data_IF_825718884317
#
_entry.id   IF_825718884317
#
_cell.length_a   1.000
_cell.length_b   1.000
_cell.length_c   1.000
_cell.angle_alpha   90.00
_cell.angle_beta   90.00
_cell.angle_gamma   90.00
#
_symmetry.space_group_name_H-M   'P 1'
#
loop_
_entity.id
_entity.type
_entity.pdbx_description
1 polymer ?
#
# COMPACT_ATOMS: atom_id res chain seq x y z
N UNK A 1 -21.95 1.56 42.74
CA UNK A 1 -21.50 1.12 41.44
C UNK A 1 -20.58 2.14 41.35
N UNK A 2 -19.06 2.21 41.42
CA UNK A 2 -17.96 3.01 40.60
C UNK A 2 -18.23 3.46 39.07
N UNK A 3 -18.15 4.74 38.90
CA UNK A 3 -18.11 5.70 37.81
C UNK A 3 -17.33 4.78 36.93
N UNK A 4 -17.78 3.70 35.80
CA UNK A 4 -17.07 3.20 34.79
C UNK A 4 -15.88 4.58 34.16
N UNK A 5 -14.62 4.54 33.30
CA UNK A 5 -14.38 5.40 32.97
C UNK A 5 -14.32 5.09 31.50
N UNK A 6 -14.26 6.05 30.84
CA UNK A 6 -14.83 6.11 29.31
C UNK A 6 -14.21 4.72 28.36
N UNK A 7 -13.33 4.16 28.40
CA UNK A 7 -13.02 2.93 27.57
C UNK A 7 -13.74 1.76 28.05
N UNK A 8 -13.88 1.54 29.55
CA UNK A 8 -14.41 0.34 30.35
C UNK A 8 -16.18 0.81 29.73
N UNK A 9 -16.32 1.93 29.39
CA UNK A 9 -17.73 2.45 28.76
C UNK A 9 -17.69 1.75 27.18
N UNK A 10 -16.91 1.94 26.82
CA UNK A 10 -16.86 1.82 24.86
C UNK A 10 -16.88 0.19 25.06
N UNK A 11 -15.73 -0.68 25.73
CA UNK A 11 -15.74 -1.91 25.66
C UNK A 11 -17.17 -2.89 26.18
N UNK A 12 -17.75 -2.02 27.28
CA UNK A 12 -18.92 -2.32 27.73
C UNK A 12 -20.38 -2.55 26.13
N UNK A 13 -20.07 -1.03 25.56
CA UNK A 13 -20.89 -1.32 24.72
C UNK A 13 -20.70 -1.96 23.79
N UNK A 14 -19.70 -2.05 23.27
CA UNK A 14 -18.91 -3.48 22.10
C UNK A 14 -19.62 -4.88 22.77
N UNK A 15 -18.85 -5.16 23.59
CA UNK A 15 -19.78 -6.94 24.00
C UNK A 15 -21.25 -6.78 24.67
N UNK A 16 -21.58 -5.76 25.18
CA UNK A 16 -23.12 -5.60 25.20
C UNK A 16 -23.88 -6.27 23.63
N UNK A 17 -23.33 -5.73 22.39
CA UNK A 17 -23.83 -6.00 21.30
C UNK A 17 -23.00 -7.01 20.54
N UNK A 18 -21.67 -7.61 20.68
CA UNK A 18 -20.79 -8.66 19.82
C UNK A 18 -20.44 -10.23 20.63
N UNK A 19 -20.93 -9.59 22.32
CA UNK A 19 -20.85 -10.79 23.59
C UNK A 19 -20.12 -10.76 24.42
N UNK A 20 -19.66 -11.70 25.34
CA UNK A 20 -18.52 -11.08 26.44
C UNK A 20 -16.93 -11.45 25.91
N UNK A 21 -17.26 -12.56 24.82
CA UNK A 21 -15.70 -13.51 24.46
C UNK A 21 -15.10 -12.54 22.90
N UNK A 22 -15.72 -11.35 22.71
CA UNK A 22 -15.15 -10.69 21.76
C UNK A 22 -14.81 -8.83 22.07
N UNK A 23 -13.53 -9.50 22.10
CA UNK A 23 -12.24 -8.20 23.17
C UNK A 23 -12.75 -7.04 22.22
N UNK A 24 -13.00 -6.77 20.96
CA UNK A 24 -12.57 -5.82 20.16
C UNK A 24 -11.64 -5.48 20.17
N UNK A 25 -11.28 -4.06 18.67
CA UNK A 25 -10.00 -2.97 18.75
C UNK A 25 -10.37 -1.84 19.59
N UNK A 26 -9.84 -1.32 20.20
CA UNK A 26 -9.63 0.10 20.82
C UNK A 26 -9.06 1.08 20.79
N UNK A 27 -9.22 1.84 19.92
CA UNK A 27 -8.46 3.22 19.48
C UNK A 27 -8.90 4.41 20.12
N UNK A 28 -7.68 4.76 20.62
CA UNK A 28 -8.12 6.50 21.09
C UNK A 28 -7.44 7.38 20.49
N UNK A 29 -8.28 8.78 20.86
CA UNK A 29 -8.35 9.78 19.64
C UNK A 29 -6.87 10.15 18.81
N UNK A 30 -5.58 9.82 19.45
CA UNK A 30 -3.88 10.33 19.14
C UNK A 30 -3.51 9.20 18.23
N UNK A 31 -3.88 8.24 18.06
CA UNK A 31 -3.75 6.65 17.62
C UNK A 31 -4.50 6.72 16.67
N UNK A 32 -5.76 6.81 15.98
CA UNK A 32 -6.18 6.75 15.25
C UNK A 32 -6.33 8.23 13.97
N UNK A 33 -5.86 7.88 12.67
CA UNK A 33 -6.00 8.90 11.31
C UNK A 33 -6.81 7.86 10.66
N UNK A 34 -8.35 8.52 10.18
CA UNK A 34 -8.93 9.59 10.72
C UNK A 34 -9.75 9.68 11.21
N UNK A 35 -9.94 10.70 11.95
CA UNK A 35 -10.90 11.18 12.86
C UNK A 35 -12.39 11.24 12.82
N UNK A 36 -13.17 10.52 13.61
CA UNK A 36 -14.90 10.43 12.97
C UNK A 36 -15.54 11.44 12.78
N UNK A 37 -15.56 12.50 13.83
CA UNK A 37 -15.26 14.08 13.73
C UNK A 37 -15.25 14.81 12.23
N UNK A 38 -14.39 14.02 11.43
CA UNK A 38 -14.06 14.27 9.88
C UNK A 38 -15.08 13.28 8.81
N UNK A 39 -15.98 13.05 9.07
CA UNK A 39 -16.58 11.77 8.51
C UNK A 39 -17.25 13.61 7.54
N UNK A 40 -17.16 13.87 6.33
CA UNK A 40 -17.39 15.09 5.62
C UNK A 40 -18.80 14.62 4.88
N UNK A 41 -19.84 15.06 5.44
CA UNK A 41 -21.22 15.58 4.45
C UNK A 41 -20.56 16.49 3.23
N UNK A 42 -20.95 16.14 2.03
CA UNK A 42 -20.18 17.22 1.14
C UNK A 42 -21.33 17.79 0.64
N UNK A 43 -21.80 19.05 0.50
CA UNK A 43 -23.25 19.89 0.07
C UNK A 43 -23.48 19.88 -1.28
N UNK A 44 -22.46 19.59 -2.42
CA UNK A 44 -22.59 19.82 -3.61
C UNK A 44 -23.57 19.13 -4.64
N UNK A 45 -23.72 17.90 -4.21
CA UNK A 45 -24.37 16.68 -5.25
C UNK A 45 -25.89 16.42 -4.48
N UNK A 46 -26.13 16.76 -3.29
CA UNK A 46 -27.69 16.05 -2.34
C UNK A 46 -27.77 14.49 -2.07
N UNK A 47 -26.46 14.04 -2.95
CA UNK A 47 -26.25 12.22 -2.61
C UNK A 47 -25.82 12.39 -1.07
N UNK A 48 -26.74 12.67 -0.33
CA UNK A 48 -26.00 11.70 1.27
C UNK A 48 -25.50 10.60 0.89
N UNK A 49 -24.87 10.68 2.26
CA UNK A 49 -24.14 9.12 2.67
C UNK A 49 -25.25 8.65 3.10
N UNK A 50 -26.14 8.45 2.89
CA UNK A 50 -27.45 7.78 3.69
C UNK A 50 -27.60 6.73 4.37
N UNK A 51 -25.64 5.98 4.45
CA UNK A 51 -26.37 4.40 5.13
C UNK A 51 -25.50 4.58 6.54
N UNK A 52 -24.82 5.75 7.14
CA UNK A 52 -24.19 5.64 8.27
C UNK A 52 -25.68 5.90 9.06
N UNK A 53 -26.05 4.44 9.33
CA UNK A 53 -27.35 4.42 10.37
C UNK A 53 -26.43 5.00 11.90
N UNK A 54 -26.73 5.95 12.26
CA UNK A 54 -25.92 6.37 13.61
C UNK A 54 -27.20 6.56 14.80
N UNK A 55 -26.97 5.35 15.33
CA UNK A 55 -27.64 5.06 16.50
C UNK A 55 -26.77 5.51 18.16
N UNK A 56 -27.77 6.66 18.43
CA UNK A 56 -27.60 7.19 20.27
C UNK A 56 -27.49 6.18 21.13
N UNK A 57 -26.46 5.72 21.84
CA UNK A 57 -26.68 4.58 22.85
C UNK A 57 -26.66 5.16 24.10
N UNK A 58 -27.25 4.89 25.34
CA UNK A 58 -27.34 5.39 26.88
C UNK A 58 -26.13 5.20 26.83
N UNK A 59 -25.40 5.88 27.75
CA UNK A 59 -23.66 6.08 28.37
C UNK A 59 -24.12 6.41 30.02
N UNK A 60 -23.30 6.22 30.49
CA UNK A 60 -23.59 5.90 32.44
C UNK A 60 -22.63 7.19 32.86
N UNK A 61 -21.47 7.54 32.05
CA UNK A 61 -20.83 8.63 32.14
C UNK A 61 -20.61 9.51 31.36
N UNK A 62 -21.09 9.32 30.41
CA UNK A 62 -21.81 10.96 29.32
C UNK A 62 -23.16 11.17 28.90
N UNK A 63 -23.77 11.78 30.36
CA UNK A 63 -25.31 12.37 29.83
C UNK A 63 -25.43 12.96 28.53
N UNK A 64 -26.16 13.05 27.82
CA UNK A 64 -26.59 13.82 26.55
C UNK A 64 -28.25 13.51 26.02
N UNK A 65 -29.04 14.52 26.96
CA UNK A 65 -29.99 14.77 26.76
C UNK A 65 -30.78 15.28 24.98
N UNK A 66 -29.65 15.04 24.29
CA UNK A 66 -29.72 15.79 23.29
C UNK A 66 -29.58 14.76 22.18
N UNK A 67 -30.27 14.81 21.05
CA UNK A 67 -30.45 14.07 20.09
C UNK A 67 -29.06 14.55 18.84
N UNK A 68 -28.63 13.80 18.27
CA UNK A 68 -27.39 14.40 17.09
C UNK A 68 -28.14 15.05 16.23
N UNK A 69 -27.27 16.63 16.26
CA UNK A 69 -27.41 17.55 15.00
C UNK A 69 -26.90 17.89 14.21
N UNK A 70 -27.20 18.44 12.69
CA UNK A 70 -26.30 18.57 12.30
C UNK A 70 -25.76 20.19 12.61
N UNK A 71 -24.84 20.24 12.83
CA UNK A 71 -24.13 21.81 12.99
C UNK A 71 -23.21 22.13 12.33
N UNK A 72 -23.16 24.05 12.16
CA UNK A 72 -22.18 24.10 11.36
C UNK A 72 -20.46 24.73 12.26
N UNK A 73 -19.52 24.13 11.03
CA UNK A 73 -18.60 24.85 11.81
C UNK A 73 -17.68 24.88 10.59
N UNK A 74 -17.41 25.98 10.48
CA UNK A 74 -17.13 26.88 9.48
C UNK A 74 -17.58 26.43 7.98
N UNK A 75 -17.48 26.29 7.56
CA UNK A 75 -17.34 26.08 5.46
C UNK A 75 -18.37 24.74 5.38
N UNK A 76 -18.61 24.03 6.79
CA UNK A 76 -18.74 22.76 6.43
C UNK A 76 -19.81 22.61 7.36
N UNK A 77 -20.96 21.20 7.55
CA UNK A 77 -21.60 20.93 8.41
C UNK A 77 -21.13 19.50 8.80
N UNK A 78 -21.70 19.38 9.78
CA UNK A 78 -20.57 18.32 10.74
C UNK A 78 -22.64 17.66 11.54
N UNK A 79 -22.05 16.79 11.78
CA UNK A 79 -23.21 15.37 12.97
C UNK A 79 -22.34 15.92 13.96
N UNK A 80 -22.93 16.66 15.28
CA UNK A 80 -22.75 16.76 16.56
C UNK A 80 -23.86 16.89 17.42
N UNK A 81 -23.56 16.70 18.81
CA UNK A 81 -24.75 16.99 19.53
C UNK A 81 -24.40 18.41 19.98
N UNK A 82 -25.66 18.89 20.96
CA UNK A 82 -25.69 20.12 21.24
C UNK A 82 -24.51 20.84 22.07
N UNK A 83 -24.28 20.06 22.99
CA UNK A 83 -23.59 20.03 23.88
C UNK A 83 -21.79 19.30 23.56
N UNK A 84 -21.94 18.31 22.61
CA UNK A 84 -20.63 18.39 21.81
C UNK A 84 -20.06 16.58 22.27
N UNK A 85 -20.58 16.09 23.84
CA UNK A 85 -20.02 14.78 24.29
C UNK A 85 -21.39 13.83 23.57
N UNK A 86 -21.11 12.62 23.79
CA UNK A 86 -22.65 11.51 24.06
C UNK A 86 -21.48 9.99 23.62
N UNK A 87 -22.29 9.36 23.53
CA UNK A 87 -22.21 7.72 22.94
C UNK A 87 -22.66 7.20 21.70
N UNK A 88 -22.14 6.68 20.59
CA UNK A 88 -22.83 6.39 19.16
C UNK A 88 -22.79 4.66 19.33
N UNK A 89 -23.53 4.61 18.18
CA UNK A 89 -23.27 3.18 17.68
C UNK A 89 -23.26 3.60 16.20
N UNK A 90 -22.38 3.15 15.44
CA UNK A 90 -22.10 3.48 13.83
C UNK A 90 -22.51 1.79 13.30
N UNK A 91 -23.78 1.82 12.63
CA UNK A 91 -23.41 0.66 11.66
C UNK A 91 -22.82 0.85 10.00
N UNK A 92 -21.83 -0.15 10.04
CA UNK A 92 -21.21 0.03 8.38
C UNK A 92 -21.59 -1.17 7.62
N UNK A 93 -22.37 -2.05 8.01
CA UNK A 93 -22.82 -3.13 7.50
C UNK A 93 -24.00 -4.03 8.37
N UNK A 94 -24.89 -5.09 7.68
CA UNK A 94 -25.31 -5.99 8.38
C UNK A 94 -24.99 -6.46 9.41
N UNK A 95 -24.11 -6.58 10.09
CA UNK A 95 -23.30 -6.86 11.16
C UNK A 95 -22.21 -6.14 11.73
N UNK A 96 -22.13 -5.13 11.13
CA UNK A 96 -20.47 -4.61 12.00
C UNK A 96 -20.90 -3.07 12.44
N UNK A 97 -20.05 -2.92 13.33
CA UNK A 97 -20.80 -2.00 14.05
C UNK A 97 -19.69 -1.42 15.09
N UNK A 98 -19.37 0.25 14.92
CA UNK A 98 -18.57 0.71 15.80
C UNK A 98 -18.87 1.61 16.27
N UNK A 99 -18.45 1.37 18.15
CA UNK A 99 -19.18 2.46 19.32
C UNK A 99 -18.19 3.47 19.70
N UNK A 100 -18.47 4.51 19.47
CA UNK A 100 -17.93 5.17 19.53
C UNK A 100 -18.79 6.33 20.85
N UNK A 101 -17.26 6.52 21.82
CA UNK A 101 -17.28 7.94 23.05
C UNK A 101 -16.68 8.66 22.33
N UNK A 102 -17.48 10.15 22.60
CA UNK A 102 -16.90 11.48 22.92
C UNK A 102 -17.48 11.85 24.25
N UNK A 103 -16.38 12.85 24.48
CA UNK A 103 -16.15 13.81 25.78
C UNK A 103 -15.34 15.35 25.65
N UNK A 104 -16.31 15.83 25.49
CA UNK A 104 -15.50 17.27 25.11
C UNK A 104 -15.45 18.39 27.09
N UNK A 105 -14.64 17.95 27.35
CA UNK A 105 -14.50 18.92 28.74
C UNK A 105 -14.26 20.17 28.59
N UNK A 106 -13.46 21.05 27.69
CA UNK A 106 -13.63 22.35 27.03
C UNK A 106 -13.55 22.55 25.81
N UNK A 107 -13.30 23.52 25.09
CA UNK A 107 -13.51 23.92 23.52
C UNK A 107 -11.52 23.53 23.43
N UNK A 108 -10.77 23.16 24.30
CA UNK A 108 -9.78 22.20 23.55
C UNK A 108 -9.17 20.96 24.28
N UNK A 109 -9.73 20.24 25.24
CA UNK A 109 -9.79 19.05 25.64
C UNK A 109 -11.08 17.99 24.54
N UNK A 110 -10.79 17.26 24.34
CA UNK A 110 -11.58 16.41 23.54
C UNK A 110 -11.19 14.95 23.93
N UNK A 111 -12.05 14.09 24.22
CA UNK A 111 -11.49 12.23 24.31
C UNK A 111 -12.23 12.12 23.47
N UNK A 112 -12.14 10.86 22.77
CA UNK A 112 -12.79 10.37 21.49
C UNK A 112 -12.22 8.91 21.64
N UNK A 113 -12.87 7.98 22.06
CA UNK A 113 -12.23 6.39 21.50
C UNK A 113 -13.52 5.47 20.55
N UNK A 114 -13.02 5.16 19.76
CA UNK A 114 -13.71 3.99 19.28
C UNK A 114 -13.69 2.21 18.81
N UNK A 115 -14.52 1.91 19.44
CA UNK A 115 -14.13 0.33 19.35
C UNK A 115 -15.16 -0.48 18.81
N UNK A 116 -14.44 -1.21 18.15
CA UNK A 116 -15.13 -1.84 16.77
C UNK A 116 -14.34 -3.58 16.61
N UNK A 117 -14.91 -4.53 15.92
CA UNK A 117 -13.95 -5.49 15.21
C UNK A 117 -13.01 -5.16 14.36
N UNK A 118 -12.04 -5.73 13.91
CA UNK A 118 -10.83 -5.32 13.10
C UNK A 118 -11.44 -4.65 11.45
N UNK A 119 -12.61 -6.02 11.31
CA UNK A 119 -13.22 -5.36 10.28
C UNK A 119 -13.74 -3.93 9.92
N UNK A 120 -14.51 -3.70 11.25
CA UNK A 120 -15.31 -2.76 10.99
C UNK A 120 -14.65 -1.00 11.11
N UNK A 121 -13.51 -1.33 11.99
CA UNK A 121 -12.39 -0.67 12.47
C UNK A 121 -11.82 -0.10 10.92
N UNK A 122 -11.56 -0.69 10.08
CA UNK A 122 -10.93 -1.06 9.04
C UNK A 122 -12.44 -0.26 7.79
N UNK A 123 -13.39 -0.54 7.81
CA UNK A 123 -14.62 -0.04 6.72
C UNK A 123 -14.81 1.18 7.48
N UNK A 124 -14.35 1.49 8.59
CA UNK A 124 -14.78 3.58 8.97
C UNK A 124 -13.47 3.85 8.70
N UNK A 125 -12.43 3.40 8.81
CA UNK A 125 -11.41 4.35 8.33
C UNK A 125 -11.20 4.64 6.52
N UNK A 126 -11.67 3.22 5.97
CA UNK A 126 -12.15 3.28 4.42
C UNK A 126 -13.19 4.49 4.10
N UNK A 127 -13.78 4.45 5.16
CA UNK A 127 -15.23 5.85 4.86
C UNK A 127 -14.94 6.98 5.36
N UNK A 128 -14.09 6.99 6.08
CA UNK A 128 -13.56 8.60 6.48
C UNK A 128 -12.32 9.04 5.50
N UNK A 129 -11.07 7.81 5.07
CA UNK A 129 -10.25 8.47 3.90
C UNK A 129 -11.40 8.92 2.34
N UNK A 130 -12.60 7.95 2.01
CA UNK A 130 -13.66 8.23 1.35
C UNK A 130 -14.27 9.42 1.48
N UNK A 131 -14.98 10.14 2.81
CA UNK A 131 -14.96 10.91 2.95
C UNK A 131 -14.24 12.39 2.34
N UNK A 132 -12.90 12.33 2.81
CA UNK A 132 -11.65 13.12 2.26
C UNK A 132 -11.66 13.38 0.97
N UNK A 133 -11.21 12.46 0.58
CA UNK A 133 -11.22 12.03 -0.81
C UNK A 133 -12.28 12.59 -1.66
N UNK A 134 -11.58 13.12 -2.56
CA UNK A 134 -12.72 13.77 -3.73
C UNK A 134 -12.77 12.25 -4.56
N UNK A 135 -13.82 10.99 -3.88
CA UNK A 135 -13.28 10.13 -4.52
C UNK A 135 -14.19 10.09 -6.02
N UNK A 136 -13.22 10.26 -6.91
CA UNK A 136 -13.59 10.60 -8.76
C UNK A 136 -14.29 8.57 -8.78
N UNK A 137 -15.72 8.80 -8.81
CA UNK A 137 -16.34 7.28 -9.40
C UNK A 137 -15.94 7.33 -10.40
N UNK A 138 -15.50 8.17 -11.41
CA UNK A 138 -15.12 8.39 -12.74
C UNK A 138 -13.68 8.10 -12.90
N UNK A 139 -12.84 7.14 -14.02
CA UNK A 139 -11.83 7.35 -14.02
C UNK A 139 -11.22 8.36 -14.81
N UNK A 140 -10.21 9.12 -13.76
CA UNK A 140 -9.79 10.55 -14.40
C UNK A 140 -8.70 10.27 -15.53
N UNK A 141 -8.80 11.59 -16.28
CA UNK A 141 -8.09 11.86 -17.82
C UNK A 141 -6.35 11.81 -17.53
N UNK A 142 -5.82 12.35 -16.34
CA UNK A 142 -4.46 12.47 -16.49
C UNK A 142 -4.00 11.56 -15.15
N UNK A 143 -3.14 11.86 -14.70
CA UNK A 143 -2.48 11.64 -13.28
C UNK A 143 -2.44 10.37 -13.08
N UNK A 144 -1.85 10.12 -11.42
CA UNK A 144 -1.71 8.84 -11.04
C UNK A 144 -2.95 8.38 -10.00
N UNK A 145 -3.52 7.53 -9.92
CA UNK A 145 -4.57 6.83 -8.87
C UNK A 145 -4.47 5.74 -8.52
N UNK A 146 -4.99 5.53 -7.29
CA UNK A 146 -5.04 4.15 -6.93
C UNK A 146 -6.59 3.79 -6.91
N UNK A 147 -7.25 2.59 -7.72
CA UNK A 147 -8.57 2.04 -7.39
C UNK A 147 -8.81 1.42 -6.20
N UNK A 148 -9.88 1.94 -5.49
CA UNK A 148 -10.69 1.13 -4.24
C UNK A 148 -11.83 0.51 -4.52
N UNK A 149 -12.41 -0.06 -3.96
CA UNK A 149 -13.86 -0.90 -4.02
C UNK A 149 -14.48 -0.90 -2.62
N UNK A 150 -15.81 0.16 -2.49
CA UNK A 150 -16.18 0.10 -1.25
C UNK A 150 -17.71 -0.64 -1.63
N UNK A 151 -18.46 -1.34 -0.89
CA UNK A 151 -20.10 -1.62 -1.33
C UNK A 151 -20.28 -1.97 -2.88
N UNK A 152 -19.24 -2.59 -3.41
CA UNK A 152 -19.62 -2.59 -5.12
C UNK A 152 -19.39 -1.08 -6.00
N UNK A 153 -19.01 0.20 -4.84
CA UNK A 153 -18.72 1.33 -5.95
C UNK A 153 -17.03 1.27 -5.52
N UNK A 154 -16.53 1.13 -7.13
CA UNK A 154 -15.37 2.17 -7.14
C UNK A 154 -15.06 3.19 -7.10
N UNK A 155 -13.95 3.57 -6.75
CA UNK A 155 -13.52 4.88 -6.48
C UNK A 155 -12.01 4.75 -6.96
N UNK A 156 -11.40 5.97 -7.53
CA UNK A 156 -9.96 6.40 -7.54
C UNK A 156 -9.76 7.64 -6.71
N UNK A 157 -8.45 7.18 -5.97
CA UNK A 157 -7.43 8.36 -5.04
C UNK A 157 -6.41 8.59 -5.61
N UNK A 158 -6.47 9.87 -5.57
CA UNK A 158 -4.99 10.29 -6.22
C UNK A 158 -3.94 10.20 -5.26
N UNK A 159 -2.86 10.00 -5.91
CA UNK A 159 -1.23 9.31 -5.90
C UNK A 159 -1.00 11.00 -5.15
N UNK A 160 -0.19 10.88 -3.64
CA UNK A 160 0.34 12.00 -3.15
C UNK A 160 1.73 12.88 -3.70
N UNK A 161 1.61 13.70 -3.70
CA UNK A 161 2.58 14.40 -4.45
C UNK A 161 4.05 13.88 -4.22
N UNK A 162 4.52 13.80 -3.13
CA UNK A 162 5.52 13.65 -2.93
C UNK A 162 6.33 12.23 -2.77
N UNK A 163 4.78 11.09 -3.24
CA UNK A 163 4.93 9.73 -3.87
C UNK A 163 5.60 9.96 -5.37
N UNK A 164 5.35 10.98 -5.73
CA UNK A 164 5.28 11.08 -7.25
C UNK A 164 7.00 11.75 -7.41
N UNK A 165 7.04 12.67 -6.54
CA UNK A 165 8.42 13.12 -6.40
C UNK A 165 9.50 11.91 -5.96
N UNK A 166 9.38 10.99 -5.16
CA UNK A 166 10.56 10.28 -5.02
C UNK A 166 10.15 9.02 -5.87
N UNK A 167 8.89 8.63 -6.75
CA UNK A 167 9.29 7.33 -7.68
C UNK A 167 10.58 8.18 -8.38
N UNK A 168 10.16 9.46 -8.68
CA UNK A 168 10.82 9.92 -10.66
C UNK A 168 12.13 9.69 -10.36
N UNK A 169 12.90 9.77 -9.21
CA UNK A 169 14.49 9.35 -8.93
C UNK A 169 15.06 7.95 -9.68
N UNK A 170 13.77 7.39 -9.62
CA UNK A 170 13.69 5.89 -9.95
C UNK A 170 13.74 5.32 -11.39
N UNK A 171 13.90 6.81 -12.01
CA UNK A 171 13.97 6.50 -13.96
C UNK A 171 15.59 6.44 -13.87
N UNK A 172 16.72 6.00 -12.90
CA UNK A 172 18.11 5.79 -13.14
C UNK A 172 17.91 4.71 -13.52
N UNK A 173 16.87 3.44 -13.31
CA UNK A 173 16.90 2.05 -12.99
C UNK A 173 17.30 1.10 -14.33
N UNK A 174 18.50 0.92 -14.83
CA UNK A 174 18.88 -0.13 -15.99
C UNK A 174 17.64 -0.43 -16.69
N UNK A 175 16.85 -1.16 -16.32
CA UNK A 175 15.35 -1.42 -17.01
C UNK A 175 14.46 -0.45 -17.22
N UNK A 176 14.70 0.96 -16.80
CA UNK A 176 13.38 1.82 -16.98
C UNK A 176 13.46 2.34 -18.51
N UNK A 177 14.71 2.89 -19.23
CA UNK A 177 14.97 2.73 -20.54
C UNK A 177 14.06 1.68 -21.24
N UNK A 178 14.29 0.58 -21.36
CA UNK A 178 13.63 0.17 -21.90
C UNK A 178 12.10 -0.29 -21.70
N UNK A 179 11.61 -0.37 -20.98
CA UNK A 179 10.21 0.06 -20.34
C UNK A 179 9.31 1.59 -21.73
N UNK A 180 10.54 2.18 -21.11
CA UNK A 180 10.26 3.34 -21.76
C UNK A 180 9.78 3.27 -23.17
N UNK A 181 10.95 2.75 -23.91
CA UNK A 181 11.02 2.74 -25.33
C UNK A 181 9.50 1.61 -25.75
N UNK A 182 9.03 0.40 -24.94
CA UNK A 182 8.21 0.21 -25.46
C UNK A 182 7.08 1.04 -25.07
N UNK A 183 6.77 1.71 -24.07
CA UNK A 183 6.03 2.53 -24.04
C UNK A 183 5.36 3.36 -24.95
N UNK A 184 6.52 4.15 -25.10
CA UNK A 184 6.38 5.10 -25.88
C UNK A 184 5.99 4.42 -27.83
N UNK A 185 6.94 3.65 -27.82
CA UNK A 185 6.66 3.01 -29.25
C UNK A 185 5.15 2.50 -29.06
N UNK A 186 4.60 1.73 -28.59
CA UNK A 186 3.08 1.49 -27.92
C UNK A 186 2.06 2.23 -28.46
N UNK A 187 2.26 3.84 -27.50
CA UNK A 187 1.28 4.74 -28.18
C UNK A 187 1.33 5.85 -29.61
N UNK A 188 2.64 5.63 -29.73
CA UNK A 188 3.36 5.94 -31.08
C UNK A 188 2.32 5.36 -32.46
N UNK A 189 2.22 3.98 -31.95
CA UNK A 189 1.40 3.06 -33.34
C UNK A 189 0.46 2.80 -32.82
N UNK A 190 0.00 3.08 -31.82
CA UNK A 190 -1.47 2.76 -31.45
C UNK A 190 -2.72 2.81 -32.93
N UNK A 191 -3.02 3.17 -33.55
CA UNK A 191 -3.86 3.24 -34.87
C UNK A 191 -3.25 2.24 -35.88
N UNK A 192 -1.68 1.35 -35.49
CA UNK A 192 -1.55 0.26 -36.37
C UNK A 192 -1.95 -1.04 -35.39
N UNK A 193 -2.02 -0.99 -34.14
CA UNK A 193 -2.24 -2.17 -33.09
C UNK A 193 -3.99 -2.11 -33.15
N UNK A 194 -4.95 -0.86 -33.37
CA UNK A 194 -6.53 -0.91 -33.33
C UNK A 194 -6.87 -1.13 -34.92
N UNK A 195 -6.38 -0.73 -35.57
CA UNK A 195 -7.14 -1.20 -37.32
C UNK A 195 -7.74 -1.86 -38.00
N UNK A 196 -6.97 -3.18 -37.26
CA UNK A 196 -7.63 -4.39 -37.36
C UNK A 196 -8.85 -5.15 -36.64
N UNK A 197 -8.94 -4.64 -35.91
CA UNK A 197 -9.98 -4.70 -34.84
C UNK A 197 -9.33 -5.91 -33.59
N UNK A 198 -7.66 -5.92 -33.58
CA UNK A 198 -7.92 -5.45 -31.94
C UNK A 198 -7.74 -4.49 -31.04
N UNK A 199 -7.50 -4.95 -29.46
CA UNK A 199 -8.04 -4.63 -28.61
C UNK A 199 -7.26 -3.30 -27.81
N UNK A 200 -6.20 -2.82 -28.68
CA UNK A 200 -5.21 -1.81 -28.09
C UNK A 200 -4.71 -2.06 -27.06
N UNK A 201 -4.64 -3.03 -26.88
CA UNK A 201 -3.59 -3.61 -25.68
C UNK A 201 -2.18 -4.30 -25.40
N UNK A 202 -1.52 -3.75 -24.40
CA UNK A 202 -0.21 -3.88 -24.68
C UNK A 202 -0.18 -4.55 -23.45
N UNK A 203 0.27 -5.65 -23.02
CA UNK A 203 0.96 -6.55 -21.40
C UNK A 203 2.34 -6.75 -21.27
N UNK A 204 3.01 -6.08 -20.71
CA UNK A 204 4.45 -6.19 -19.97
C UNK A 204 4.30 -6.49 -18.35
N UNK A 205 5.00 -7.96 -18.46
CA UNK A 205 5.37 -8.71 -17.03
C UNK A 205 7.09 -8.48 -16.96
N UNK A 206 6.86 -7.69 -15.61
CA UNK A 206 7.68 -7.63 -14.68
C UNK A 206 8.13 -8.95 -14.15
N UNK A 207 9.34 -9.63 -14.08
CA UNK A 207 9.80 -10.75 -13.14
C UNK A 207 11.28 -10.64 -12.76
N UNK A 208 11.29 -11.15 -11.46
CA UNK A 208 13.07 -11.01 -10.85
C UNK A 208 12.12 -11.34 -9.31
N UNK A 209 13.49 -11.25 -8.87
CA UNK A 209 13.67 -10.92 -6.81
C UNK A 209 12.66 -9.98 -6.40
N UNK A 210 12.42 -10.30 -5.03
CA UNK A 210 12.05 -9.19 -4.56
C UNK A 210 13.01 -7.94 -4.27
N UNK A 211 12.28 -6.81 -3.94
CA UNK A 211 13.59 -5.71 -3.94
C UNK A 211 14.58 -5.18 -4.82
N UNK A 212 13.99 -5.86 -6.31
CA UNK A 212 14.48 -5.35 -7.57
C UNK A 212 14.11 -4.03 -8.13
N UNK A 213 13.07 -3.62 -7.34
CA UNK A 213 12.54 -2.23 -8.23
C UNK A 213 11.64 -1.82 -9.12
N UNK A 214 11.40 -3.73 -9.53
CA UNK A 214 10.11 -3.85 -10.47
C UNK A 214 8.83 -2.68 -10.33
N UNK A 215 7.60 -2.39 -9.21
CA UNK A 215 7.15 -1.61 -8.35
C UNK A 215 7.61 -0.16 -8.61
N UNK A 216 8.77 -0.09 -8.44
CA UNK A 216 9.58 1.33 -8.50
C UNK A 216 9.95 1.78 -9.39
N UNK A 217 10.26 1.42 -10.55
CA UNK A 217 10.62 1.62 -11.89
C UNK A 217 8.50 1.83 -12.76
N UNK A 218 7.90 1.24 -12.72
CA UNK A 218 6.52 1.77 -12.81
C UNK A 218 6.17 2.62 -12.40
N UNK A 219 6.56 3.35 -11.12
CA UNK A 219 6.46 4.33 -10.67
C UNK A 219 6.74 5.23 -11.05
N UNK A 220 8.13 5.34 -11.56
CA UNK A 220 8.74 6.64 -12.00
C UNK A 220 8.59 6.40 -13.68
N UNK A 221 8.01 5.80 -14.16
CA UNK A 221 7.26 5.92 -15.25
C UNK A 221 5.49 6.81 -15.57
N UNK A 222 5.09 6.30 -14.10
CA UNK A 222 3.87 7.28 -13.77
C UNK A 222 4.28 8.40 -13.60
N UNK A 223 5.19 8.77 -12.84
CA UNK A 223 5.57 10.17 -12.58
C UNK A 223 5.93 11.02 -13.35
N UNK A 224 6.69 9.94 -14.59
CA UNK A 224 7.33 10.78 -15.33
C UNK A 224 6.00 11.57 -16.63
N UNK A 225 5.21 10.42 -16.57
CA UNK A 225 4.30 10.89 -17.87
C UNK A 225 2.62 10.84 -17.03
N UNK A 226 2.74 11.47 -16.36
CA UNK A 226 1.58 11.78 -15.16
C UNK A 226 0.25 12.93 -15.93
N UNK A 227 1.25 13.80 -16.59
CA UNK A 227 0.42 15.25 -17.15
C UNK A 227 -0.16 14.59 -18.78
N UNK A 228 0.31 13.66 -19.41
CA UNK A 228 -0.09 13.02 -20.67
C UNK A 228 -1.50 12.37 -20.16
N UNK A 229 -1.39 11.08 -19.22
CA UNK A 229 -1.68 9.62 -19.25
C UNK A 229 -2.13 10.00 -17.81
N UNK A 230 -3.55 9.08 -17.75
CA UNK A 230 -3.98 8.61 -16.85
C UNK A 230 -3.32 6.77 -16.21
N UNK A 231 -2.47 7.36 -14.97
CA UNK A 231 -2.37 5.98 -14.45
C UNK A 231 -2.87 5.62 -13.16
N UNK A 232 -3.34 3.97 -13.50
CA UNK A 232 -3.89 3.14 -11.84
C UNK A 232 -3.13 2.06 -11.23
N UNK A 233 -2.53 2.18 -10.39
CA UNK A 233 -2.95 1.16 -9.61
C UNK A 233 -4.09 0.43 -9.41
N UNK A 234 -3.63 -1.18 -10.14
CA UNK A 234 -5.02 -1.56 -9.93
C UNK A 234 -4.31 -3.05 -10.07
N UNK A 235 -4.20 -3.63 -8.75
CA UNK A 235 -3.75 -4.88 -8.74
C UNK A 235 -5.03 -5.98 -9.02
N UNK A 236 -6.13 -6.65 -8.02
CA UNK A 236 -7.18 -7.39 -8.47
C UNK A 236 -8.15 -6.86 -9.71
N UNK A 237 -8.03 -5.25 -9.80
CA UNK A 237 -9.17 -4.55 -10.69
C UNK A 237 -8.68 -4.83 -11.78
N UNK A 238 -7.67 -4.75 -12.62
CA UNK A 238 -7.33 -4.20 -13.57
C UNK A 238 -8.45 -4.37 -15.32
N UNK A 239 -8.83 -5.09 -14.66
CA UNK A 239 -9.91 -5.80 -15.57
C UNK A 239 -10.84 -4.60 -15.73
N UNK A 240 -11.84 -4.48 -14.62
CA UNK A 240 -12.50 -3.13 -14.61
C UNK A 240 -11.91 -1.80 -15.01
N UNK A 241 -10.52 -1.41 -14.29
CA UNK A 241 -9.89 -0.09 -15.12
C UNK A 241 -9.90 0.03 -16.55
N UNK A 242 -9.43 -1.42 -17.49
CA UNK A 242 -9.52 -1.74 -19.01
C UNK A 242 -10.65 -1.36 -19.31
N UNK A 243 -12.33 -1.90 -18.60
CA UNK A 243 -13.21 -1.60 -19.29
C UNK A 243 -13.80 -0.07 -18.88
N UNK A 244 -13.48 0.81 -17.97
CA UNK A 244 -13.92 2.31 -17.58
C UNK A 244 -13.06 3.00 -18.67
N UNK A 245 -11.63 2.29 -18.91
CA UNK A 245 -10.89 3.58 -19.93
C UNK A 245 -11.62 2.95 -21.47
N UNK A 246 -11.75 1.69 -21.77
CA UNK A 246 -12.64 1.98 -22.86
C UNK A 246 -13.80 2.79 -23.28
N UNK A 247 -14.41 2.49 -21.99
CA UNK A 247 -15.58 3.27 -21.99
C UNK A 247 -15.89 4.52 -22.31
N UNK A 248 -14.24 5.35 -21.51
CA UNK A 248 -14.38 6.71 -22.22
C UNK A 248 -13.51 6.95 -22.92
N UNK A 249 -12.80 6.02 -23.92
CA UNK A 249 -12.10 6.63 -24.64
C UNK A 249 -10.45 6.94 -24.39
N UNK A 250 -10.19 6.57 -23.58
CA UNK A 250 -8.78 7.66 -23.15
C UNK A 250 -7.59 6.43 -22.73
N UNK A 251 -6.45 6.71 -22.85
CA UNK A 251 -5.24 6.32 -22.86
C UNK A 251 -5.06 5.96 -21.25
N UNK A 252 -5.06 4.79 -20.79
CA UNK A 252 -4.63 3.92 -19.54
C UNK A 252 -3.25 3.26 -19.38
N UNK A 253 -2.67 3.50 -18.44
CA UNK A 253 -1.39 2.28 -18.02
C UNK A 253 -2.11 2.22 -16.87
N UNK A 254 -2.11 0.57 -16.71
CA UNK A 254 -2.16 0.08 -15.41
C UNK A 254 -1.39 -0.61 -14.84
N UNK A 255 -1.22 -0.66 -13.55
CA UNK A 255 -0.03 -1.18 -13.03
C UNK A 255 -0.99 -2.11 -11.88
N UNK A 256 -0.68 -3.48 -12.06
CA UNK A 256 -1.26 -4.35 -11.37
C UNK A 256 -0.10 -4.73 -10.89
N UNK A 257 0.45 -5.13 -9.14
CA UNK A 257 1.45 -5.83 -8.71
C UNK A 257 1.24 -6.91 -8.20
N UNK A 258 1.81 -7.43 -8.13
CA UNK A 258 1.82 -9.22 -7.22
C UNK A 258 1.09 -9.96 -7.62
N UNK A 259 0.50 -10.49 -8.95
CA UNK A 259 -0.21 -11.27 -9.43
C UNK A 259 -0.21 -12.38 -9.55
N UNK A 260 -0.31 -12.59 -8.40
CA UNK A 260 -0.02 -13.89 -7.77
C UNK A 260 -1.30 -15.08 -8.17
N UNK A 261 -2.88 -13.88 -8.18
CA UNK A 261 -4.17 -14.40 -9.00
C UNK A 261 -4.02 -15.33 -10.14
N UNK A 262 -3.16 -15.25 -10.46
CA UNK A 262 -2.63 -15.44 -12.32
C UNK A 262 -1.72 -16.96 -12.47
N UNK A 263 -1.54 -17.16 -10.94
CA UNK A 263 -1.08 -18.41 -10.73
C UNK A 263 -2.22 -19.96 -11.64
N UNK A 264 -3.43 -19.99 -10.79
CA UNK A 264 -4.88 -20.27 -11.49
C UNK A 264 -5.33 -19.30 -12.06
N UNK A 265 -5.03 -19.01 -12.89
CA UNK A 265 -5.90 -18.26 -14.18
C UNK A 265 -7.66 -18.68 -14.86
N UNK A 266 -8.24 -18.64 -13.62
CA UNK A 266 -9.74 -18.85 -14.87
C UNK A 266 -10.34 -18.61 -16.44
N UNK A 267 -10.67 -19.42 -16.85
CA UNK A 267 -11.22 -18.92 -18.17
C UNK A 267 -11.59 -17.54 -18.47
N UNK A 268 -11.92 -17.07 -17.33
CA UNK A 268 -12.12 -15.55 -18.19
C UNK A 268 -10.85 -14.58 -18.01
N UNK A 269 -10.02 -14.95 -17.24
CA UNK A 269 -8.63 -14.29 -17.26
C UNK A 269 -8.03 -14.68 -18.32
N UNK A 270 -8.03 -15.57 -18.83
CA UNK A 270 -7.21 -16.13 -20.13
C UNK A 270 -7.86 -15.78 -21.02
N UNK A 271 -9.08 -15.89 -21.39
CA UNK A 271 -10.21 -15.33 -22.65
C UNK A 271 -10.11 -13.45 -22.68
N UNK A 272 -9.67 -12.97 -21.42
CA UNK A 272 -9.31 -11.23 -21.34
C UNK A 272 -8.05 -11.46 -21.53
N UNK A 273 -6.47 -11.97 -21.16
CA UNK A 273 -5.40 -11.74 -22.00
C UNK A 273 -5.21 -11.77 -23.67
N UNK A 274 -6.31 -13.20 -24.06
CA UNK A 274 -6.00 -13.29 -25.28
C UNK A 274 -6.46 -12.53 -25.82
N UNK A 275 -7.44 -11.40 -25.61
CA UNK A 275 -8.12 -10.10 -26.39
C UNK A 275 -9.84 -11.17 -26.24
N UNK A 276 -9.88 -11.92 -26.57
CA UNK A 276 -11.62 -11.95 -26.66
C UNK A 276 -12.34 -11.40 -26.12
N UNK A 277 -12.43 -11.70 -24.67
CA UNK A 277 -12.77 -10.63 -23.48
C UNK A 277 -12.38 -9.44 -23.38
N UNK A 278 -11.51 -8.89 -24.11
CA UNK A 278 -10.63 -7.56 -23.40
C UNK A 278 -11.50 -6.35 -24.54
N UNK A 279 -12.47 -5.44 -23.47
CA UNK A 279 -12.86 -4.26 -24.10
C UNK A 279 -11.85 -3.87 -25.09
N UNK A 280 -12.25 -3.26 -26.51
CA UNK A 280 -11.68 -2.26 -27.38
C UNK A 280 -11.03 -1.11 -27.03
N UNK A 281 -9.96 -0.75 -26.62
CA UNK A 281 -10.06 0.90 -26.63
C UNK A 281 -8.90 1.19 -27.34
N UNK A 282 -9.71 2.22 -28.21
CA UNK A 282 -8.29 3.09 -29.40
C UNK A 282 -7.80 3.76 -28.76
N UNK A 283 -7.50 4.59 -28.01
CA UNK A 283 -6.58 5.30 -27.14
C UNK A 283 -5.97 4.54 -26.75
N UNK A 284 -5.58 3.34 -26.50
CA UNK A 284 -4.68 2.31 -25.88
C UNK A 284 -4.40 1.82 -24.49
N UNK A 285 -4.53 0.61 -24.37
CA UNK A 285 -4.36 0.57 -22.32
C UNK A 285 -3.06 -0.32 -22.77
N UNK A 286 -2.04 0.37 -21.57
CA UNK A 286 -0.85 -0.53 -21.46
C UNK A 286 -0.99 -1.11 -20.02
N UNK A 287 -0.89 -2.22 -19.94
CA UNK A 287 -0.80 -2.81 -18.41
C UNK A 287 0.67 -3.20 -18.13
N UNK A 288 1.23 -3.24 -17.16
CA UNK A 288 2.37 -3.51 -16.54
C UNK A 288 1.91 -4.56 -15.15
N UNK A 289 2.23 -5.73 -15.52
CA UNK A 289 2.11 -6.90 -14.54
C UNK A 289 3.50 -6.66 -13.84
N UNK A 290 3.42 -7.43 -12.29
CA UNK A 290 4.60 -7.94 -11.73
C UNK A 290 4.70 -9.22 -10.91
N UNK A 291 5.56 -9.91 -10.83
CA UNK A 291 5.87 -11.35 -10.01
C UNK A 291 6.81 -11.35 -9.88
N UNK A 292 7.04 -11.91 -8.29
CA UNK A 292 8.36 -12.38 -7.76
C UNK A 292 8.67 -13.36 -8.28
N UNK A 293 7.92 -14.52 -8.24
CA UNK A 293 7.74 -16.04 -8.59
C UNK A 293 7.67 -16.17 -9.77
N UNK A 294 8.13 -15.86 -11.22
CA UNK A 294 7.53 -16.28 -12.30
C UNK A 294 7.01 -17.72 -12.76
N UNK A 295 8.01 -18.52 -12.08
CA UNK A 295 7.62 -19.94 -12.15
C UNK A 295 5.88 -20.50 -11.19
N UNK A 296 5.15 -19.40 -11.10
CA UNK A 296 4.19 -19.46 -10.15
C UNK A 296 3.28 -18.86 -11.24
N UNK A 297 3.64 -18.31 -12.05
CA UNK A 297 1.90 -17.72 -13.34
C UNK A 297 1.94 -19.23 -13.59
N UNK A 298 0.90 -19.15 -14.33
CA UNK A 298 0.10 -20.19 -15.06
C UNK A 298 0.72 -20.16 -16.09
N UNK A 299 1.32 -21.88 -16.47
CA UNK A 299 2.11 -21.94 -17.94
C UNK A 299 1.71 -21.43 -19.09
N UNK A 300 -0.27 -21.43 -19.00
CA UNK A 300 -1.23 -21.27 -20.16
C UNK A 300 -0.45 -19.75 -20.42
N UNK A 301 -0.52 -18.41 -19.48
CA UNK A 301 -0.35 -17.13 -19.68
C UNK A 301 1.69 -17.25 -20.14
N UNK A 302 1.93 -17.65 -19.16
CA UNK A 302 3.39 -17.46 -19.71
C UNK A 302 4.03 -17.77 -21.15
N UNK A 303 3.53 -19.05 -21.32
CA UNK A 303 4.47 -19.95 -22.86
C UNK A 303 3.25 -19.93 -23.71
N UNK A 304 2.65 -19.11 -23.92
CA UNK A 304 1.79 -18.51 -25.19
C UNK A 304 1.45 -17.54 -25.42
N UNK A 305 2.15 -17.32 -26.78
CA UNK A 305 2.03 -15.90 -27.27
C UNK A 305 0.93 -14.92 -27.43
N UNK A 306 0.82 -13.46 -26.91
CA UNK A 306 -0.28 -12.74 -26.70
C UNK A 306 -0.51 -12.93 -25.52
N UNK A 307 -0.64 -13.54 -24.68
CA UNK A 307 -1.23 -13.28 -23.51
C UNK A 307 -0.23 -12.56 -22.75
N UNK A 308 1.15 -12.04 -22.73
CA UNK A 308 1.68 -11.38 -22.36
C UNK A 308 2.64 -10.91 -23.53
N UNK A 309 2.50 -9.91 -23.98
CA UNK A 309 3.31 -9.33 -25.17
C UNK A 309 5.05 -8.97 -24.98
N UNK A 310 5.73 -8.68 -23.90
CA UNK A 310 6.96 -8.82 -23.25
C UNK A 310 7.14 -8.89 -21.93
N UNK A 311 8.37 -9.54 -21.48
CA UNK A 311 8.69 -9.88 -20.37
C UNK A 311 10.65 -9.16 -20.12
N UNK A 312 9.67 -8.21 -19.16
CA UNK A 312 11.03 -7.78 -18.85
C UNK A 312 12.17 -8.10 -17.15
N UNK A 313 12.60 -9.23 -17.49
CA UNK A 313 13.49 -9.24 -16.21
C UNK A 313 14.36 -8.32 -15.45
N UNK A 314 13.89 -7.86 -14.11
CA UNK A 314 15.00 -7.23 -13.75
C UNK A 314 15.20 -7.75 -12.13
N UNK A 315 17.00 -8.00 -12.23
CA UNK A 315 17.66 -8.46 -11.40
C UNK A 315 18.11 -7.37 -10.57
N UNK A 316 19.24 -8.06 -9.47
CA UNK A 316 20.05 -7.14 -8.60
C UNK A 316 21.00 -6.59 -9.99
N UNK A 317 21.77 -5.34 -9.17
CA UNK A 317 22.47 -3.95 -9.75
C UNK A 317 23.87 -4.45 -9.63
N UNK A 318 24.40 -4.16 -10.78
CA UNK A 318 25.61 -4.43 -11.43
C UNK A 318 26.21 -3.48 -10.94
N UNK A 319 28.04 -3.17 -10.73
CA UNK A 319 28.85 -1.95 -10.76
C UNK A 319 27.65 -0.61 -10.83
N UNK A 320 28.01 0.34 -12.08
CA UNK A 320 27.80 1.59 -12.43
C UNK A 320 26.00 1.66 -11.79
N UNK A 321 25.15 0.49 -12.02
CA UNK A 321 24.05 1.08 -11.69
C UNK A 321 23.53 1.23 -10.10
N UNK A 322 24.64 0.05 -9.23
CA UNK A 322 24.34 -0.17 -8.01
C UNK A 322 25.26 1.22 -6.82
N UNK A 323 26.10 1.74 -7.85
CA UNK A 323 26.73 3.15 -7.17
C UNK A 323 25.71 4.48 -7.58
N UNK A 324 25.23 4.32 -8.71
CA UNK A 324 23.74 5.16 -9.18
C UNK A 324 22.83 5.35 -8.00
N UNK A 325 22.56 4.05 -7.34
CA UNK A 325 21.33 3.61 -7.03
C UNK A 325 21.71 3.92 -5.42
N UNK A 326 22.97 3.95 -5.01
CA UNK A 326 23.68 3.96 -3.38
C UNK A 326 23.76 5.62 -3.19
N UNK A 327 24.03 6.58 -4.43
CA UNK A 327 24.08 7.84 -4.48
C UNK A 327 22.81 9.03 -4.38
N UNK A 328 21.47 7.94 -4.43
CA UNK A 328 20.19 8.44 -3.98
C UNK A 328 20.41 8.65 -2.28
N UNK A 329 21.05 7.68 -1.88
CA UNK A 329 20.44 7.59 -0.43
C UNK A 329 21.49 8.59 0.79
N UNK A 330 22.80 8.49 -0.22
CA UNK A 330 24.03 9.47 0.19
C UNK A 330 23.59 10.74 1.02
N UNK A 331 23.97 11.51 1.60
CA UNK A 331 24.41 12.87 1.73
C UNK A 331 24.91 13.51 0.48
N UNK A 332 24.67 14.72 0.53
CA UNK A 332 25.30 15.27 -0.84
C UNK A 332 26.97 15.68 -0.17
N UNK A 333 27.10 15.45 0.73
CA UNK A 333 28.81 15.96 1.36
C UNK A 333 29.53 14.90 1.36
N UNK A 334 28.77 13.45 0.61
CA UNK A 334 29.76 12.70 1.26
C UNK A 334 30.25 12.44 -0.32
N UNK A 335 31.88 12.06 -0.27
CA UNK A 335 32.20 11.80 -1.81
C UNK A 335 33.21 10.68 -1.62
N UNK A 336 32.30 9.81 -1.93
CA UNK A 336 32.95 8.32 -2.33
C UNK A 336 33.06 7.79 -3.73
N UNK A 337 34.11 7.49 -4.15
CA UNK A 337 34.33 7.32 -5.34
C UNK A 337 33.23 5.91 -5.92
N UNK A 338 32.83 6.17 -7.44
CA UNK A 338 31.68 5.56 -7.55
C UNK A 338 32.13 4.61 -8.03
N UNK A 339 33.24 4.08 -8.64
CA UNK A 339 33.79 2.43 -9.36
C UNK A 339 34.23 2.03 -7.80
N UNK A 340 34.77 2.24 -6.75
CA UNK A 340 34.52 1.34 -5.29
C UNK A 340 33.57 1.42 -4.98
N UNK A 341 32.29 2.02 -4.67
CA UNK A 341 31.18 2.27 -4.12
C UNK A 341 30.19 0.88 -5.19
N UNK A 342 30.34 1.40 -6.04
CA UNK A 342 30.30 0.38 -7.17
C UNK A 342 30.60 -1.41 -7.21
N UNK A 343 31.58 -0.88 -6.67
CA UNK A 343 32.50 -2.75 -6.60
C UNK A 343 31.84 -3.47 -5.20
N UNK A 344 31.98 -2.64 -4.47
CA UNK A 344 31.53 -3.48 -2.92
C UNK A 344 29.80 -3.48 -3.06
N UNK A 345 28.88 -2.72 -3.90
CA UNK A 345 27.29 -2.96 -4.31
C UNK A 345 27.18 -3.96 -5.05
N UNK A 346 27.86 -4.72 -5.87
CA UNK A 346 27.66 -5.09 -7.19
C UNK A 346 26.96 -6.81 -6.86
N UNK A 347 25.61 -6.92 -7.54
CA UNK A 347 25.29 -8.02 -7.02
C UNK A 347 24.18 -7.64 -6.08
N UNK A 348 24.25 -6.60 -5.50
CA UNK A 348 22.86 -5.84 -4.60
C UNK A 348 21.36 -5.49 -5.39
N UNK A 349 20.47 -5.92 -4.70
CA UNK A 349 19.30 -5.30 -5.16
C UNK A 349 18.93 -4.19 -4.52
N UNK A 350 17.95 -2.92 -5.01
CA UNK A 350 17.85 -1.90 -5.02
C UNK A 350 17.30 -1.42 -3.04
N UNK A 351 16.55 -2.64 -2.99
CA UNK A 351 16.43 -2.47 -1.57
C UNK A 351 17.32 -3.22 -0.66
N UNK A 352 18.42 -3.60 -0.98
CA UNK A 352 19.24 -4.42 0.29
C UNK A 352 20.35 -3.04 -0.23
N UNK A 353 20.70 -2.09 -1.14
CA UNK A 353 21.67 -0.82 -1.38
C UNK A 353 20.74 -0.06 -0.28
N UNK A 354 19.79 0.69 -0.14
CA UNK A 354 19.38 1.39 0.94
C UNK A 354 19.45 0.93 2.34
N UNK A 355 19.12 -0.29 2.65
CA UNK A 355 20.02 -1.22 3.28
C UNK A 355 21.28 -1.30 4.26
N UNK A 356 21.89 -1.47 3.58
CA UNK A 356 23.32 -1.51 3.46
C UNK A 356 23.40 0.45 3.80
N UNK A 357 23.33 0.74 3.21
CA UNK A 357 23.50 2.50 3.46
C UNK A 357 23.06 2.74 4.62
N UNK A 358 21.87 2.53 4.78
CA UNK A 358 21.22 3.18 6.60
C UNK A 358 21.60 2.17 7.82
N UNK A 359 22.51 0.85 7.44
CA UNK A 359 23.11 0.38 8.21
C UNK A 359 24.55 0.90 8.39
N UNK A 360 25.33 1.43 7.26
CA UNK A 360 26.61 2.10 7.48
C UNK A 360 26.57 3.27 8.11
N UNK A 361 25.67 3.60 8.26
CA UNK A 361 25.07 5.50 8.16
C UNK A 361 24.70 5.18 10.48
N UNK A 362 24.66 4.09 10.63
CA UNK A 362 24.02 3.77 11.65
C UNK A 362 25.19 3.03 12.54
N UNK A 363 26.31 2.54 11.92
CA UNK A 363 27.56 1.81 12.36
C UNK A 363 28.53 3.13 12.67
N UNK A 364 28.15 4.27 11.64
CA UNK A 364 29.47 5.52 12.45
C UNK A 364 28.85 6.44 13.22
N UNK A 365 27.02 6.51 13.61
CA UNK A 365 27.02 7.18 14.55
C UNK A 365 26.99 7.15 16.01
N UNK A 366 27.38 5.60 16.55
CA UNK A 366 28.38 5.81 17.74
C UNK A 366 29.45 6.37 17.84
N UNK A 367 30.76 5.91 16.93
CA UNK A 367 32.19 6.34 16.36
C UNK A 367 32.60 7.38 16.28
N UNK A 368 31.47 7.92 15.86
CA UNK A 368 31.78 9.51 15.00
C UNK A 368 32.61 9.42 13.66
N UNK A 369 33.17 8.31 13.18
CA UNK A 369 33.86 8.15 12.02
C UNK A 369 33.29 8.39 10.84
N UNK A 370 34.01 8.53 9.97
CA UNK A 370 33.69 9.09 8.21
C UNK A 370 33.06 8.03 7.38
N UNK A 371 32.04 8.60 7.03
CA UNK A 371 31.13 7.21 6.23
C UNK A 371 32.59 6.67 4.77
N UNK A 372 32.80 5.76 4.98
CA UNK A 372 33.74 5.11 3.59
C UNK A 372 33.86 3.95 3.23
N UNK A 373 34.17 3.43 2.03
CA UNK A 373 33.83 2.66 1.45
C UNK A 373 34.03 0.91 2.51
N UNK A 374 34.76 1.07 3.34
CA UNK A 374 35.42 0.62 4.10
C UNK A 374 33.83 0.19 5.14
N UNK A 375 33.37 0.92 5.59
CA UNK A 375 31.83 0.87 6.10
C UNK A 375 31.22 0.29 5.10
N UNK A 376 31.03 0.39 4.45
CA UNK A 376 29.77 0.36 3.76
C UNK A 376 29.43 -1.64 3.16
N UNK A 377 31.15 -1.75 3.29
CA UNK A 377 31.68 -3.21 2.92
C UNK A 377 30.98 -4.09 3.87
N UNK A 378 31.56 -3.61 5.60
CA UNK A 378 31.66 -4.01 6.68
C UNK A 378 29.55 -3.98 6.85
N UNK A 379 28.99 -3.01 6.48
CA UNK A 379 27.81 -2.63 6.59
C UNK A 379 26.78 -4.43 5.68
N UNK A 380 27.75 -3.95 4.44
CA UNK A 380 27.11 -4.96 3.11
C UNK A 380 27.37 -6.60 4.32
N UNK A 381 28.31 -7.08 4.98
CA UNK A 381 28.62 -8.07 5.67
C UNK A 381 27.94 -8.14 6.55
N UNK A 382 27.34 -7.87 7.40
CA UNK A 382 26.95 -7.79 8.45
C UNK A 382 25.11 -7.81 7.80
N UNK A 383 24.67 -7.16 7.31
CA UNK A 383 23.05 -7.49 6.51
C UNK A 383 23.41 -8.72 5.88
N UNK A 384 24.36 -9.23 5.13
CA UNK A 384 24.21 -10.84 4.77
C UNK A 384 24.39 -11.74 6.26
N UNK A 385 24.91 -11.73 6.93
CA UNK A 385 25.26 -12.58 7.88
C UNK A 385 23.54 -12.04 8.45
N UNK A 386 23.00 -11.13 8.84
CA UNK A 386 21.20 -11.24 9.87
C UNK A 386 20.54 -12.36 8.69
N UNK A 387 20.91 -11.82 7.59
CA UNK A 387 19.65 -12.68 6.27
C UNK A 387 19.92 -13.82 6.26
N UNK A 388 21.22 -14.63 6.36
CA UNK A 388 21.52 -15.83 6.45
C UNK A 388 21.01 -16.23 7.72
N UNK A 389 21.30 -15.92 8.82
CA UNK A 389 20.89 -16.47 10.17
C UNK A 389 19.25 -16.40 9.94
N UNK A 390 18.95 -15.53 9.78
CA UNK A 390 17.47 -15.16 9.99
C UNK A 390 16.58 -16.99 8.67
N UNK A 391 17.12 -17.29 7.82
CA UNK A 391 16.86 -18.00 7.21
C UNK A 391 17.48 -19.48 7.96
N UNK A 392 18.13 -19.76 8.12
CA UNK A 392 18.16 -20.53 9.32
C UNK A 392 17.84 -20.89 10.37
N UNK A 393 17.26 -19.92 11.22
CA UNK A 393 16.44 -20.11 11.87
C UNK A 393 15.02 -19.88 11.42
N UNK A 394 14.58 -19.58 10.08
CA UNK A 394 13.15 -19.93 9.85
C UNK A 394 13.46 -21.62 9.36
N UNK A 395 14.56 -22.00 9.06
CA UNK A 395 14.47 -23.31 8.35
C UNK A 395 14.55 -24.37 9.36
N UNK A 396 14.83 -23.91 10.92
CA UNK A 396 15.38 -24.90 11.79
C UNK A 396 13.91 -26.12 12.11
N UNK A 397 13.86 -26.99 12.53
CA UNK A 397 13.17 -28.03 12.16
C UNK A 397 13.21 -28.62 14.34
N UNK A 398 11.90 -28.98 14.72
CA UNK A 398 12.03 -29.40 16.20
C UNK A 398 12.97 -30.34 16.49
N UNK A 399 13.22 -31.62 15.71
CA UNK A 399 13.84 -33.08 15.59
C UNK A 399 15.32 -32.41 15.46
N UNK A 400 15.87 -31.82 14.67
CA UNK A 400 17.01 -30.64 14.99
C UNK A 400 17.16 -30.17 16.25
N UNK A 401 17.08 -29.34 16.77
CA UNK A 401 16.54 -28.66 17.84
C UNK A 401 16.50 -29.54 19.19
N UNK A 402 15.70 -30.85 18.65
CA UNK A 402 16.09 -31.86 19.87
C UNK A 402 17.36 -32.68 19.95
N UNK A 403 17.71 -32.79 18.47
CA UNK A 403 19.14 -33.45 18.65
C UNK A 403 19.90 -32.84 19.08
N UNK A 404 19.74 -31.39 18.88
CA UNK A 404 21.49 -30.47 19.19
C UNK A 404 21.28 -30.42 21.08
N UNK A 405 19.74 -30.34 21.97
CA UNK A 405 19.67 -30.46 22.88
C UNK A 405 20.40 -31.63 23.96
N UNK A 406 20.06 -32.78 23.08
CA UNK A 406 20.62 -33.78 22.96
C UNK A 406 22.34 -34.08 23.22
N UNK A 407 22.76 -33.44 22.20
CA UNK A 407 24.37 -33.63 21.83
C UNK A 407 24.88 -32.51 22.88
N UNK A 408 24.11 -31.01 22.86
CA UNK A 408 24.77 -30.12 24.23
C UNK A 408 24.60 -30.12 25.61
N UNK A 409 23.04 -30.79 25.43
CA UNK A 409 22.67 -30.44 27.06
C UNK A 409 22.09 -28.89 26.55
N UNK A 410 21.17 -28.64 28.21
CA UNK A 410 21.15 -27.07 28.10
C UNK A 410 22.25 -25.91 28.38
N UNK A 411 22.73 -25.44 26.97
CA UNK A 411 23.66 -24.16 27.02
C UNK A 411 23.39 -23.62 27.65
N UNK A 412 23.84 -22.67 28.73
CA UNK A 412 23.89 -21.40 29.60
C UNK A 412 23.61 -20.67 28.64
N UNK A 413 22.27 -19.51 28.80
CA UNK A 413 22.72 -18.70 28.19
C UNK A 413 23.43 -17.22 28.66
N UNK A 414 24.84 -17.16 28.12
CA UNK A 414 25.86 -16.35 28.84
C UNK A 414 25.83 -15.00 28.67
N UNK A 415 24.75 -14.34 27.87
CA UNK A 415 24.08 -12.89 28.08
C UNK A 415 23.17 -12.55 29.33
N UNK A 416 22.42 -13.77 30.15
CA UNK A 416 21.71 -13.65 31.18
C UNK A 416 22.70 -13.05 32.54
N UNK A 417 23.86 -13.56 32.06
CA UNK A 417 25.10 -13.94 33.13
C UNK A 417 25.55 -12.36 33.41
N UNK A 418 25.44 -11.80 32.43
CA UNK A 418 26.05 -10.33 32.43
C UNK A 418 25.24 -8.90 33.06
N UNK A 419 24.85 -8.88 33.70
CA UNK A 419 23.69 -8.26 34.55
C UNK A 419 23.96 -8.03 36.00
N UNK A 420 24.98 -8.96 36.42
CA UNK A 420 25.42 -8.99 37.53
C UNK A 420 26.86 -8.59 38.14
#
# INVERSE_FOLDING_TARGET
MGKLTLVEQALRLHKEYYGEDNFGTVVKDCDYYPKVAEIFINRKNRKIYSNLDIEPVASTVVHTGSSPVMAKAGRIKKLMFKDGSGAYRIHLGQNEVVHIIRFILNSKVRMEYAVGTTKSMSMLHNLCEAGRAKLNRSLPRKGIWKIGCYDGVYYHGKARKEEIENALRFSVHPKFNELENDFNQFFSDIDFYTRYGQSGMRKVLFTGPPGTGKTTIAKALGAKYQDKYVFVYADDYFKDVCYAAAQKKIPVIIIAEEVDELYRADAGTLSFLDGADTPRNLAGTYVIFSTNYPNRIDPRIRKRPGRIDRIISVGAFRTKAAAACAKMYLPDDINIDLKELGAVLDRTTPAEIKEIINIAIGMIRGTKNELTVDVIKNARAFLKGTLDLSVQEAEEDIEEREEIFKKNGAQPDYSSYLED
#
